data_IF_494597286997
#
_entry.id   IF_494597286997
#
_cell.length_a   1.000
_cell.length_b   1.000
_cell.length_c   1.000
_cell.angle_alpha   90.00
_cell.angle_beta   90.00
_cell.angle_gamma   90.00
#
_symmetry.space_group_name_H-M   'P 1'
#
loop_
_entity.id
_entity.type
_entity.pdbx_description
1 polymer ?
#
# COMPACT_ATOMS: atom_id res chain seq x y z
N UNK A 1 19.13 41.51 37.95
CA UNK A 1 19.15 39.56 37.99
C UNK A 1 18.08 39.49 38.43
N UNK A 2 16.67 39.48 37.48
CA UNK A 2 15.67 38.57 37.65
C UNK A 2 15.92 36.78 36.98
N UNK A 3 15.92 36.35 37.51
CA UNK A 3 15.50 34.76 37.29
C UNK A 3 13.67 34.67 36.94
N UNK A 4 13.44 34.42 35.37
CA UNK A 4 12.22 34.00 35.33
C UNK A 4 12.60 32.42 34.85
N UNK A 5 11.78 31.68 35.85
CA UNK A 5 11.18 30.50 36.27
C UNK A 5 10.37 30.07 34.95
N UNK A 6 10.82 30.00 34.14
CA UNK A 6 10.02 28.85 33.29
C UNK A 6 9.39 28.00 33.88
N UNK A 7 8.27 28.04 34.72
CA UNK A 7 7.22 27.15 34.68
C UNK A 7 6.65 26.58 33.67
N UNK A 8 7.24 25.49 33.42
CA UNK A 8 6.75 24.61 32.05
C UNK A 8 5.72 23.49 32.93
N UNK A 9 4.15 23.94 32.27
CA UNK A 9 3.40 22.88 32.44
C UNK A 9 3.83 21.93 32.99
N UNK A 10 3.60 21.12 34.30
CA UNK A 10 4.16 20.09 34.87
C UNK A 10 2.91 19.56 35.08
N UNK A 11 2.35 19.07 33.96
CA UNK A 11 1.24 17.90 33.96
C UNK A 11 2.02 16.75 33.34
N UNK A 12 1.29 15.84 33.73
CA UNK A 12 1.97 14.72 33.37
C UNK A 12 1.15 14.03 31.81
N UNK A 13 2.19 13.76 31.12
CA UNK A 13 1.95 13.68 30.00
C UNK A 13 0.70 12.53 29.35
N UNK A 14 -0.28 12.56 29.04
CA UNK A 14 -1.21 11.16 28.81
C UNK A 14 -0.37 10.17 27.89
N UNK A 15 -1.24 8.71 28.67
CA UNK A 15 -0.18 7.39 27.66
C UNK A 15 -0.27 7.81 25.87
N UNK A 16 -1.39 8.27 25.59
CA UNK A 16 -1.64 8.18 23.93
C UNK A 16 -0.92 9.29 23.33
N UNK A 17 -0.29 10.41 24.15
CA UNK A 17 0.52 11.21 23.87
C UNK A 17 2.22 10.89 23.79
N UNK A 18 2.76 10.01 24.66
CA UNK A 18 3.52 9.60 24.98
C UNK A 18 4.15 8.82 24.16
N UNK A 19 5.36 9.20 23.20
CA UNK A 19 5.43 8.71 22.09
C UNK A 19 6.93 7.37 22.60
N UNK A 20 7.85 8.02 23.01
CA UNK A 20 8.78 7.15 23.80
C UNK A 20 7.99 5.18 24.33
N UNK A 21 6.80 5.55 25.02
CA UNK A 21 6.28 4.98 25.72
C UNK A 21 5.04 4.12 24.17
N UNK A 22 4.45 4.78 23.62
CA UNK A 22 4.00 4.04 22.24
C UNK A 22 4.74 3.55 21.33
N UNK A 23 6.15 3.69 20.72
CA UNK A 23 7.60 2.94 20.51
C UNK A 23 8.00 1.77 21.44
N UNK A 24 7.75 2.10 22.69
CA UNK A 24 8.80 0.99 23.22
C UNK A 24 7.90 -0.52 22.97
N UNK A 25 8.32 -1.57 23.33
CA UNK A 25 8.00 -2.83 23.32
C UNK A 25 6.61 -3.16 24.17
N UNK A 26 6.20 -2.99 25.07
CA UNK A 26 5.37 -2.74 25.73
C UNK A 26 4.06 -2.51 25.09
N UNK A 27 4.04 -1.02 24.30
CA UNK A 27 2.79 -0.67 23.38
C UNK A 27 2.79 -1.51 22.08
N UNK A 28 3.33 -2.46 21.81
CA UNK A 28 3.43 -3.28 20.23
C UNK A 28 1.82 -3.67 20.42
N UNK A 29 0.85 -4.47 20.95
CA UNK A 29 -0.27 -4.57 20.80
C UNK A 29 -1.31 -3.05 20.61
N UNK A 30 -0.57 -1.51 20.96
CA UNK A 30 -1.24 -1.01 20.27
C UNK A 30 -1.05 -0.08 19.29
N UNK A 31 0.19 -0.38 18.59
CA UNK A 31 0.73 -0.49 17.26
C UNK A 31 0.05 -1.20 16.31
N UNK A 32 -0.04 -2.32 16.49
CA UNK A 32 -0.81 -3.74 15.96
C UNK A 32 -2.33 -3.12 15.28
N UNK A 33 -3.32 -2.79 16.36
CA UNK A 33 -4.42 -2.23 16.45
C UNK A 33 -4.14 -1.12 15.53
N UNK A 34 -3.19 -0.08 15.64
CA UNK A 34 -3.56 1.04 14.96
C UNK A 34 -3.52 0.72 13.64
N UNK A 35 -2.43 -0.55 13.23
CA UNK A 35 -2.15 -0.80 11.79
C UNK A 35 -3.91 -1.02 11.07
N UNK A 36 -4.30 -1.95 12.30
CA UNK A 36 -5.51 -2.27 11.72
C UNK A 36 -6.66 -0.83 11.62
N UNK A 37 -7.27 -0.29 12.51
CA UNK A 37 -8.32 0.35 12.52
C UNK A 37 -7.80 1.65 11.88
N UNK A 38 -6.53 1.94 11.41
CA UNK A 38 -6.28 3.00 10.53
C UNK A 38 -6.80 2.71 9.21
N UNK A 39 -6.22 1.56 7.97
CA UNK A 39 -6.35 1.33 6.87
C UNK A 39 -8.05 1.14 7.08
N UNK A 40 -8.45 0.56 7.97
CA UNK A 40 -10.00 0.51 8.01
C UNK A 40 -10.96 2.02 8.14
N UNK A 41 -10.41 2.76 8.89
CA UNK A 41 -10.88 4.10 8.72
C UNK A 41 -10.68 4.74 7.54
N UNK A 42 -9.44 4.66 6.79
CA UNK A 42 -9.29 5.07 5.73
C UNK A 42 -10.20 4.65 3.84
N UNK A 43 -10.49 3.03 4.29
CA UNK A 43 -11.36 2.70 3.69
C UNK A 43 -13.04 3.33 3.71
N UNK A 44 -13.63 3.63 5.07
CA UNK A 44 -14.79 4.44 4.92
C UNK A 44 -14.96 5.78 4.43
N UNK A 45 -13.50 6.32 5.05
CA UNK A 45 -13.33 7.70 4.18
C UNK A 45 -13.35 7.77 2.91
N UNK A 46 -12.42 6.94 2.15
CA UNK A 46 -12.72 6.57 0.83
C UNK A 46 -13.69 6.07 -0.13
N UNK A 47 -15.24 5.81 0.79
CA UNK A 47 -16.37 4.75 0.59
C UNK A 47 -15.73 3.18 -0.46
N UNK A 48 -14.43 2.89 -0.08
CA UNK A 48 -14.44 1.30 -0.64
C UNK A 48 -15.11 0.39 0.40
N UNK A 49 -16.45 -0.35 -0.20
CA UNK A 49 -16.71 -1.69 0.38
C UNK A 49 -16.14 -2.67 0.13
N UNK A 50 -15.90 -2.45 -1.19
CA UNK A 50 -15.49 -4.15 -1.65
C UNK A 50 -13.63 -4.24 -2.33
N UNK A 51 -13.12 -5.26 -2.30
CA UNK A 51 -12.12 -5.18 -2.89
C UNK A 51 -11.68 -6.35 -3.38
N UNK A 52 -11.10 -6.45 -4.61
CA UNK A 52 -10.79 -7.15 -5.35
C UNK A 52 -9.09 -7.14 -5.18
N UNK A 53 -8.36 -8.40 -4.63
CA UNK A 53 -7.17 -8.55 -4.09
C UNK A 53 -5.91 -9.26 -4.92
N UNK A 54 -4.95 -8.52 -5.53
CA UNK A 54 -4.21 -9.31 -6.45
C UNK A 54 -2.82 -9.41 -5.74
N UNK A 55 -2.39 -10.49 -5.46
CA UNK A 55 -0.97 -10.52 -4.65
C UNK A 55 -0.25 -11.47 -5.19
N UNK A 56 1.01 -11.42 -5.81
CA UNK A 56 2.11 -12.19 -6.58
C UNK A 56 3.63 -11.81 -6.41
N UNK A 57 4.50 -12.45 -7.33
CA UNK A 57 5.94 -12.10 -7.22
C UNK A 57 6.24 -11.02 -7.48
N UNK A 58 7.36 -10.52 -6.71
CA UNK A 58 8.10 -9.06 -6.28
C UNK A 58 9.41 -9.11 -7.60
N UNK A 59 9.12 -10.34 -8.69
CA UNK A 59 10.77 -10.76 -9.43
C UNK A 59 9.56 -10.71 -10.87
N UNK A 60 8.47 -10.39 -11.28
CA UNK A 60 7.65 -10.13 -12.31
C UNK A 60 8.40 -8.91 -12.90
N UNK A 61 8.87 -8.26 -13.88
CA UNK A 61 9.39 -7.30 -13.91
C UNK A 61 8.85 -6.86 -15.21
N UNK A 62 8.43 -4.93 -15.31
CA UNK A 62 7.50 -4.79 -16.23
C UNK A 62 8.41 -4.99 -17.77
N UNK A 63 8.01 -4.85 -18.71
CA UNK A 63 8.40 -4.53 -20.06
C UNK A 63 9.44 -3.42 -20.10
N UNK A 64 9.62 -2.18 -18.86
CA UNK A 64 10.56 -1.22 -19.13
C UNK A 64 11.79 -2.12 -18.35
N UNK A 65 12.08 -2.40 -17.47
CA UNK A 65 12.66 -3.83 -16.63
C UNK A 65 13.53 -4.90 -17.49
N UNK A 66 12.54 -5.53 -17.99
CA UNK A 66 13.05 -6.26 -18.51
C UNK A 66 13.68 -5.97 -20.38
N UNK A 67 13.45 -4.89 -20.30
CA UNK A 67 14.41 -4.50 -21.57
C UNK A 67 15.72 -3.95 -20.76
N UNK A 68 15.65 -3.18 -20.03
CA UNK A 68 16.93 -2.71 -18.82
C UNK A 68 18.07 -4.12 -18.38
N UNK A 69 16.99 -5.09 -18.07
CA UNK A 69 18.03 -6.42 -17.78
C UNK A 69 18.92 -7.07 -18.83
N UNK A 70 17.96 -7.22 -20.20
CA UNK A 70 18.32 -7.37 -21.21
C UNK A 70 19.65 -7.14 -21.60
N UNK A 71 19.64 -5.36 -22.07
CA UNK A 71 20.88 -5.02 -21.92
C UNK A 71 22.21 -4.75 -20.48
N UNK A 72 21.88 -5.38 -19.50
CA UNK A 72 22.85 -4.95 -18.71
C UNK A 72 23.61 -6.45 -18.16
N UNK A 73 23.31 -7.60 -18.93
CA UNK A 73 23.65 -8.60 -18.60
C UNK A 73 24.04 -9.24 -17.10
N UNK A 74 23.21 -8.24 -16.40
CA UNK A 74 23.04 -8.17 -14.62
C UNK A 74 21.71 -9.21 -14.39
N UNK A 75 22.06 -10.71 -14.75
CA UNK A 75 21.13 -11.77 -14.48
C UNK A 75 20.02 -11.78 -12.95
N UNK A 76 20.89 -10.49 -11.86
CA UNK A 76 20.83 -10.61 -10.52
C UNK A 76 19.10 -10.13 -10.47
N UNK A 77 18.08 -11.36 -9.76
CA UNK A 77 16.87 -10.89 -9.48
C UNK A 77 15.48 -10.99 -10.15
N UNK A 78 15.44 -10.27 -11.73
CA UNK A 78 14.24 -10.19 -12.26
C UNK A 78 14.03 -11.84 -13.44
N UNK A 79 13.24 -12.50 -12.84
CA UNK A 79 13.08 -13.64 -13.48
C UNK A 79 12.20 -13.08 -14.82
N UNK A 80 12.48 -13.02 -16.58
CA UNK A 80 11.90 -12.94 -17.48
C UNK A 80 10.63 -13.91 -18.01
N UNK A 81 10.60 -14.60 -17.47
CA UNK A 81 10.15 -15.73 -17.84
C UNK A 81 8.96 -15.22 -17.29
N UNK A 82 8.57 -14.28 -16.25
CA UNK A 82 7.31 -14.11 -14.93
C UNK A 82 7.30 -12.65 -15.81
N UNK A 83 7.86 -12.31 -17.10
CA UNK A 83 7.35 -10.85 -17.36
C UNK A 83 5.91 -10.73 -18.13
N UNK A 84 5.50 -12.08 -18.55
CA UNK A 84 4.22 -11.93 -19.32
C UNK A 84 3.09 -11.85 -18.33
N UNK A 85 3.68 -12.30 -17.14
CA UNK A 85 2.10 -12.32 -15.74
C UNK A 85 2.58 -10.83 -15.54
N UNK A 86 3.18 -10.11 -15.38
CA UNK A 86 3.37 -8.51 -15.08
C UNK A 86 2.06 -8.09 -15.94
N UNK A 87 2.42 -8.13 -17.40
CA UNK A 87 1.57 -7.70 -18.37
C UNK A 87 -0.02 -8.12 -18.59
N UNK A 88 0.17 -9.64 -18.29
CA UNK A 88 -1.36 -10.42 -17.99
C UNK A 88 -2.02 -9.69 -16.67
N UNK A 89 -1.22 -9.45 -15.36
CA UNK A 89 -1.86 -8.44 -14.84
C UNK A 89 -2.30 -7.29 -14.34
N UNK A 90 -1.42 -6.37 -14.99
CA UNK A 90 -1.90 -5.02 -15.52
C UNK A 90 -2.86 -5.19 -16.20
N UNK A 91 -3.51 -5.76 -17.46
CA UNK A 91 -4.19 -5.74 -18.53
C UNK A 91 -5.55 -6.64 -17.46
N UNK A 92 -5.56 -7.60 -16.78
CA UNK A 92 -6.50 -7.77 -15.73
C UNK A 92 -6.71 -6.48 -14.83
N UNK A 93 -6.14 -6.38 -14.38
CA UNK A 93 -6.43 -5.42 -13.09
C UNK A 93 -7.25 -3.89 -13.63
N UNK A 94 -7.10 -3.68 -14.88
CA UNK A 94 -7.40 -2.08 -15.96
C UNK A 94 -8.91 -2.80 -15.94
N UNK A 95 -9.09 -4.20 -17.00
CA UNK A 95 -10.19 -4.35 -17.25
C UNK A 95 -11.25 -4.77 -15.89
N UNK A 96 -11.15 -5.16 -14.73
CA UNK A 96 -11.54 -5.33 -13.56
C UNK A 96 -11.93 -3.90 -12.97
N UNK A 97 -10.96 -2.84 -13.13
CA UNK A 97 -11.39 -1.70 -13.07
C UNK A 97 -12.45 -0.90 -13.17
N UNK A 98 -12.26 -0.65 -14.71
CA UNK A 98 -13.30 -0.64 -16.16
C UNK A 98 -15.00 -0.91 -15.54
N UNK A 99 -14.67 -2.42 -15.47
CA UNK A 99 -15.43 -3.24 -15.24
C UNK A 99 -16.21 -3.31 -13.96
N UNK A 100 -15.41 -2.36 -13.16
CA UNK A 100 -16.14 -1.87 -11.47
C UNK A 100 -16.71 -0.38 -11.62
N UNK A 101 -16.49 0.06 -12.50
CA UNK A 101 -17.24 1.68 -12.71
C UNK A 101 -18.12 1.48 -13.17
N UNK A 102 -18.53 0.17 -14.51
CA UNK A 102 -19.91 0.68 -14.98
C UNK A 102 -21.13 -0.07 -14.05
N UNK A 103 -20.52 -0.47 -12.94
CA UNK A 103 -21.50 -1.14 -11.76
C UNK A 103 -22.75 0.13 -11.43
N UNK A 104 -23.91 -0.12 -11.73
CA UNK A 104 -24.47 1.15 -11.29
C UNK A 104 -25.02 1.20 -10.09
N UNK A 105 -24.66 0.25 -9.04
CA UNK A 105 -24.75 0.64 -7.88
C UNK A 105 -23.23 0.79 -6.77
N UNK A 106 -23.46 1.79 -6.19
CA UNK A 106 -21.93 2.06 -5.26
C UNK A 106 -21.46 1.32 -4.18
N UNK A 107 -22.53 0.68 -3.47
CA UNK A 107 -22.11 -0.85 -2.98
C UNK A 107 -21.68 -2.03 -3.60
N UNK A 108 -21.89 -1.77 -4.44
CA UNK A 108 -21.45 -2.86 -5.74
C UNK A 108 -19.79 -2.87 -6.24
N UNK A 109 -19.24 -2.00 -6.25
CA UNK A 109 -18.25 -1.53 -6.65
C UNK A 109 -17.12 -1.82 -6.03
N UNK A 110 -16.20 -2.30 -7.03
CA UNK A 110 -14.81 -3.14 -6.28
C UNK A 110 -13.52 -2.33 -6.68
N UNK A 111 -13.07 -2.20 -5.70
CA UNK A 111 -11.63 -1.58 -5.59
C UNK A 111 -10.24 -2.45 -5.69
N UNK A 112 -9.29 -2.31 -6.83
CA UNK A 112 -8.32 -2.99 -6.63
C UNK A 112 -7.48 -2.82 -5.47
N UNK A 113 -6.88 -4.03 -4.98
CA UNK A 113 -6.37 -4.39 -3.56
C UNK A 113 -4.85 -4.69 -4.33
N UNK A 114 -3.77 -4.18 -3.20
CA UNK A 114 -2.52 -4.82 -3.36
C UNK A 114 -1.59 -4.55 -2.58
N UNK A 115 -0.10 -5.26 -2.76
CA UNK A 115 1.08 -4.43 -2.01
C UNK A 115 1.38 -3.12 -2.46
N UNK A 116 2.66 -2.74 -1.89
CA UNK A 116 3.29 -1.80 -2.42
C UNK A 116 4.59 -1.88 -3.39
N UNK A 117 4.90 -3.23 -3.23
CA UNK A 117 6.05 -3.39 -3.81
C UNK A 117 6.18 -3.61 -4.90
N UNK A 118 7.33 -4.38 -5.80
CA UNK A 118 7.34 -4.43 -6.96
C UNK A 118 6.64 -5.51 -8.01
N UNK A 119 6.97 -5.62 -9.32
CA UNK A 119 6.68 -6.99 -10.07
C UNK A 119 5.01 -7.08 -10.04
N UNK A 120 4.19 -8.00 -9.61
CA UNK A 120 2.77 -8.27 -9.90
C UNK A 120 2.25 -7.62 -9.11
N UNK A 121 2.75 -6.57 -7.92
CA UNK A 121 1.80 -5.92 -7.25
C UNK A 121 1.98 -4.44 -7.45
N UNK A 122 3.01 -4.08 -8.48
CA UNK A 122 3.11 -3.04 -9.23
C UNK A 122 2.49 -2.86 -10.11
N UNK A 123 2.02 -4.33 -11.16
CA UNK A 123 1.24 -4.20 -12.30
C UNK A 123 -0.28 -4.17 -12.08
N UNK A 124 -1.04 -4.44 -10.85
CA UNK A 124 -2.15 -4.33 -10.47
C UNK A 124 -2.39 -2.93 -10.30
N UNK A 125 -1.66 -2.11 -9.40
CA UNK A 125 -2.17 -0.93 -8.63
C UNK A 125 -1.84 -0.24 -10.38
N UNK A 126 -0.88 -0.47 -10.96
CA UNK A 126 -0.34 0.57 -12.62
C UNK A 126 -1.75 0.19 -13.56
N UNK A 127 -2.06 -1.01 -13.19
CA UNK A 127 -3.59 -1.48 -14.23
C UNK A 127 -4.68 -0.52 -13.72
N UNK A 128 -4.96 -0.60 -13.06
CA UNK A 128 -6.22 0.59 -11.83
C UNK A 128 -6.04 1.95 -12.26
N UNK A 129 -5.07 2.23 -11.89
CA UNK A 129 -4.26 3.53 -12.76
C UNK A 129 -4.39 3.90 -13.90
N UNK A 130 -4.17 3.28 -15.00
CA UNK A 130 -4.83 3.54 -16.73
C UNK A 130 -5.99 3.29 -16.75
N UNK A 131 -6.88 2.79 -15.31
CA UNK A 131 -8.17 3.12 -16.09
C UNK A 131 -8.52 4.08 -15.34
N UNK A 132 -8.10 4.81 -14.78
CA UNK A 132 -8.50 6.12 -14.10
C UNK A 132 -9.08 5.97 -12.72
N UNK A 133 -9.22 4.24 -12.24
CA UNK A 133 -9.79 4.23 -10.88
C UNK A 133 -8.92 4.01 -9.70
N UNK A 134 -9.38 4.30 -8.34
CA UNK A 134 -8.68 4.10 -7.11
C UNK A 134 -7.70 2.85 -7.17
N UNK A 135 -7.11 2.56 -6.41
CA UNK A 135 -6.48 1.19 -5.60
C UNK A 135 -6.23 1.36 -4.68
N UNK A 136 -6.02 0.86 -4.17
CA UNK A 136 -5.52 0.11 -2.37
C UNK A 136 -3.80 -0.45 -2.77
N UNK A 137 -3.09 0.28 -2.35
CA UNK A 137 -1.49 0.10 -1.96
C UNK A 137 -1.40 -0.50 -0.04
N UNK A 138 -1.50 -1.56 -0.03
CA UNK A 138 -1.34 -2.21 1.93
C UNK A 138 0.64 -1.90 1.54
N UNK A 139 1.32 -0.86 2.02
CA UNK A 139 2.73 -1.20 2.24
C UNK A 139 3.58 -1.79 3.69
N UNK A 140 4.29 -2.27 3.40
CA UNK A 140 5.15 -2.65 4.68
C UNK A 140 6.54 -1.83 5.23
N UNK A 141 6.50 -1.24 6.12
CA UNK A 141 8.02 -1.05 6.46
C UNK A 141 8.98 -2.57 6.49
N UNK A 142 9.91 -2.84 6.19
CA UNK A 142 11.32 -3.63 6.88
C UNK A 142 11.65 -2.99 7.13
N UNK A 143 12.39 -3.52 8.45
CA UNK A 143 13.56 -3.06 9.16
C UNK A 143 15.16 -2.94 8.63
#
# INVERSE_FOLDING_TARGET
MTDTKNTKNDQPTKAYNNLDFLNSKDARTLRILSEYVYPKKQFEEEKIKNTIVIFGSARAPSPEESKEHEKSNTGRGANLKLAKYYEATRELSRQLSEWSKDLNEEDQKYVVCSGGGPGIMKAANRGASEAEAKSVSLGISLP
#
